data_IF_781739052170
#
_entry.id   IF_781739052170
#
_cell.length_a   1.000
_cell.length_b   1.000
_cell.length_c   1.000
_cell.angle_alpha   90.00
_cell.angle_beta   90.00
_cell.angle_gamma   90.00
#
_symmetry.space_group_name_H-M   'P 1'
#
loop_
_entity.id
_entity.type
_entity.pdbx_description
1 polymer ?
#
# COMPACT_ATOMS: atom_id res chain seq x y z
N UNK A 1 -11.66 -10.87 -16.45
CA UNK A 1 -12.35 -10.36 -17.25
C UNK A 1 -11.56 -10.81 -18.68
N UNK A 2 -13.00 -10.71 -19.67
CA UNK A 2 -12.42 -11.42 -21.43
C UNK A 2 -13.07 -10.32 -22.37
N UNK A 3 -13.83 -9.23 -22.05
CA UNK A 3 -13.65 -8.43 -22.89
C UNK A 3 -14.49 -7.33 -22.12
N UNK A 4 -14.29 -5.63 -23.01
CA UNK A 4 -14.58 -4.93 -22.19
C UNK A 4 -15.67 -3.91 -23.13
N UNK A 5 -16.80 -3.89 -23.24
CA UNK A 5 -17.58 -2.83 -23.95
C UNK A 5 -17.91 -1.36 -23.31
N UNK A 6 -16.83 -0.37 -24.14
CA UNK A 6 -16.97 1.41 -23.61
C UNK A 6 -17.84 1.62 -24.98
N UNK A 7 -18.45 2.85 -24.50
CA UNK A 7 -18.93 4.30 -25.13
C UNK A 7 -18.54 5.42 -24.70
N UNK A 8 -17.47 6.33 -25.07
CA UNK A 8 -16.68 7.42 -24.88
C UNK A 8 -16.00 7.09 -23.38
N UNK A 9 -16.18 7.65 -22.44
CA UNK A 9 -15.66 7.30 -20.87
C UNK A 9 -16.59 6.22 -20.10
N UNK A 10 -17.46 5.88 -20.80
CA UNK A 10 -18.12 4.82 -20.32
C UNK A 10 -18.21 3.33 -20.65
N UNK A 11 -17.99 2.63 -19.35
CA UNK A 11 -17.84 1.36 -19.56
C UNK A 11 -19.68 1.18 -19.56
N UNK A 12 -20.05 0.29 -21.02
CA UNK A 12 -21.41 -0.33 -20.82
C UNK A 12 -21.41 -1.96 -20.11
N UNK A 13 -20.52 -2.61 -20.55
CA UNK A 13 -20.35 -3.78 -19.89
C UNK A 13 -19.33 -4.23 -20.45
N UNK A 14 -19.24 -5.66 -19.07
CA UNK A 14 -18.10 -6.14 -19.16
C UNK A 14 -18.28 -7.94 -18.99
N UNK A 15 -17.63 -8.45 -19.96
CA UNK A 15 -17.89 -10.13 -20.23
C UNK A 15 -16.58 -10.53 -19.59
N UNK A 16 -17.12 -11.71 -18.43
CA UNK A 16 -16.35 -12.45 -17.54
C UNK A 16 -16.23 -13.80 -18.19
N UNK A 17 -15.24 -14.39 -18.14
CA UNK A 17 -15.24 -16.25 -18.15
C UNK A 17 -15.13 -16.72 -16.79
N UNK A 18 -15.89 -18.11 -16.71
CA UNK A 18 -15.66 -18.65 -15.15
C UNK A 18 -14.57 -19.24 -15.85
N UNK A 19 -13.54 -19.39 -14.76
CA UNK A 19 -12.19 -20.01 -14.61
C UNK A 19 -12.24 -21.54 -15.02
N UNK A 20 -11.01 -21.52 -15.57
CA UNK A 20 -11.47 -23.30 -16.10
C UNK A 20 -12.40 -23.91 -16.74
N UNK A 21 -13.10 -22.82 -17.65
CA UNK A 21 -14.32 -23.09 -18.24
C UNK A 21 -14.73 -22.26 -19.18
N UNK A 22 -15.26 -22.60 -20.56
CA UNK A 22 -15.82 -21.95 -21.63
C UNK A 22 -17.36 -20.99 -21.27
N UNK A 23 -17.70 -21.22 -20.03
CA UNK A 23 -18.55 -20.53 -19.85
C UNK A 23 -18.65 -18.69 -19.31
N UNK A 24 -19.12 -18.17 -19.84
CA UNK A 24 -18.91 -17.16 -20.01
C UNK A 24 -20.62 -16.17 -19.47
N UNK A 25 -20.76 -15.29 -18.59
CA UNK A 25 -21.57 -13.63 -18.26
C UNK A 25 -21.34 -12.85 -18.83
N UNK A 26 -21.66 -11.78 -19.50
CA UNK A 26 -21.72 -10.42 -19.44
C UNK A 26 -22.81 -9.75 -18.69
N UNK A 27 -22.27 -8.80 -17.61
CA UNK A 27 -22.67 -7.75 -16.40
C UNK A 27 -22.79 -6.18 -17.15
N UNK A 28 -23.46 -5.68 -16.82
CA UNK A 28 -23.92 -4.08 -16.87
C UNK A 28 -24.14 -3.94 -15.86
N UNK A 29 -23.90 -2.12 -15.57
CA UNK A 29 -23.30 -1.36 -14.36
C UNK A 29 -23.27 -0.18 -14.45
N UNK A 30 -23.61 0.74 -13.87
CA UNK A 30 -23.62 2.24 -13.86
C UNK A 30 -21.98 2.28 -13.01
N UNK A 31 -21.53 1.73 -12.45
CA UNK A 31 -20.53 2.08 -11.67
C UNK A 31 -19.50 0.76 -11.70
N UNK A 32 -17.98 0.56 -12.47
CA UNK A 32 -17.39 -0.77 -12.37
C UNK A 32 -16.13 -0.65 -10.97
N UNK A 33 -15.94 -1.86 -10.65
CA UNK A 33 -14.43 -1.49 -9.29
C UNK A 33 -13.38 -2.65 -10.11
N UNK A 34 -12.16 -2.07 -10.26
CA UNK A 34 -11.12 -3.45 -10.30
C UNK A 34 -9.99 -3.43 -9.44
N UNK A 35 -10.72 -4.44 -8.32
CA UNK A 35 -10.37 -4.79 -7.47
C UNK A 35 -9.23 -5.85 -7.39
N UNK A 36 -8.79 -6.18 -8.51
CA UNK A 36 -7.45 -7.33 -9.17
C UNK A 36 -6.20 -7.07 -8.71
N UNK A 37 -5.59 -7.77 -8.48
CA UNK A 37 -4.13 -7.24 -8.03
C UNK A 37 -3.47 -7.51 -9.30
N UNK A 38 -4.13 -7.93 -10.68
CA UNK A 38 -3.21 -7.70 -11.98
C UNK A 38 -3.75 -6.30 -12.78
N UNK A 39 -4.66 -6.08 -12.59
CA UNK A 39 -5.38 -4.81 -13.14
C UNK A 39 -6.27 -5.38 -14.68
N UNK A 40 -6.39 -6.57 -15.12
CA UNK A 40 -7.01 -6.82 -16.63
C UNK A 40 -8.53 -5.98 -16.40
N UNK A 41 -9.41 -5.77 -15.70
CA UNK A 41 -10.35 -4.94 -16.16
C UNK A 41 -9.86 -3.59 -16.74
N UNK A 42 -9.60 -2.84 -16.35
CA UNK A 42 -8.93 -1.49 -16.72
C UNK A 42 -7.62 -1.93 -18.09
N UNK A 43 -6.63 -2.57 -18.08
CA UNK A 43 -6.15 -2.87 -18.72
C UNK A 43 -7.20 -3.06 -20.51
N UNK A 44 -7.95 -4.19 -20.21
CA UNK A 44 -8.91 -4.58 -21.47
C UNK A 44 -9.98 -3.07 -21.50
N UNK A 45 -10.17 -2.15 -21.06
CA UNK A 45 -10.94 -0.94 -20.81
C UNK A 45 -9.83 0.56 -21.68
N UNK A 46 -8.66 -0.14 -22.13
CA UNK A 46 -7.94 0.66 -22.53
C UNK A 46 -7.36 2.37 -21.74
N UNK A 47 -7.67 1.49 -20.50
CA UNK A 47 -6.90 2.93 -19.24
C UNK A 47 -5.45 2.74 -19.80
N UNK A 48 -5.10 4.02 -19.29
CA UNK A 48 -3.56 4.58 -19.03
C UNK A 48 -2.82 3.87 -17.98
N UNK A 49 -2.33 3.15 -18.38
CA UNK A 49 -1.34 2.55 -17.02
C UNK A 49 0.39 2.08 -17.30
N UNK A 50 1.19 1.43 -16.74
CA UNK A 50 2.27 1.27 -16.29
C UNK A 50 2.26 0.76 -15.69
N UNK A 51 3.50 -0.70 -16.34
CA UNK A 51 4.34 -1.73 -15.79
C UNK A 51 5.76 -1.40 -15.39
N UNK A 52 6.40 -1.93 -14.21
CA UNK A 52 7.76 -1.03 -14.02
C UNK A 52 8.15 -0.02 -13.43
N UNK A 53 8.92 0.69 -13.20
CA UNK A 53 9.25 1.55 -12.59
C UNK A 53 9.69 3.05 -13.43
N UNK A 54 9.85 3.97 -12.58
CA UNK A 54 9.55 5.54 -13.75
C UNK A 54 11.00 6.17 -13.05
N UNK A 55 11.67 6.82 -13.89
CA UNK A 55 12.94 7.61 -13.73
C UNK A 55 12.75 8.45 -12.77
N UNK A 56 14.00 8.58 -12.28
CA UNK A 56 13.80 10.03 -11.22
C UNK A 56 13.56 11.27 -11.61
N UNK A 57 13.55 11.57 -13.09
CA UNK A 57 13.63 13.00 -13.14
C UNK A 57 11.40 12.93 -13.52
N UNK A 58 10.97 11.54 -13.60
CA UNK A 58 10.00 11.80 -14.14
C UNK A 58 8.89 12.61 -13.09
N UNK A 59 9.21 12.29 -11.93
CA UNK A 59 8.33 12.82 -11.18
C UNK A 59 8.99 13.32 -10.04
N UNK A 60 10.49 13.49 -9.93
CA UNK A 60 11.25 14.38 -8.89
C UNK A 60 11.49 13.34 -8.08
N UNK A 61 11.11 12.29 -8.19
CA UNK A 61 11.74 11.33 -6.67
C UNK A 61 13.21 10.65 -6.81
N UNK A 62 13.72 11.20 -5.61
CA UNK A 62 15.43 11.23 -5.07
C UNK A 62 15.48 9.35 -5.10
N UNK A 63 14.57 8.27 -5.08
CA UNK A 63 14.60 7.11 -5.13
C UNK A 63 14.44 6.36 -6.25
N UNK A 64 14.01 6.77 -7.02
CA UNK A 64 13.29 6.34 -8.28
C UNK A 64 14.39 5.83 -9.04
N UNK A 65 13.74 4.96 -10.30
CA UNK A 65 14.06 4.38 -11.37
C UNK A 65 15.49 3.05 -11.18
N UNK A 66 16.36 2.01 -11.96
CA UNK A 66 17.14 1.35 -11.04
C UNK A 66 18.27 1.82 -10.28
N UNK A 67 18.25 1.35 -9.00
CA UNK A 67 18.87 2.13 -8.26
C UNK A 67 19.68 0.65 -7.42
N UNK A 68 20.87 0.97 -6.83
CA UNK A 68 22.01 -0.17 -5.72
C UNK A 68 21.85 0.69 -4.58
N UNK A 69 21.69 0.06 -3.35
CA UNK A 69 21.62 0.65 -2.39
C UNK A 69 22.29 -0.72 -1.18
N UNK A 70 22.51 -0.10 -0.34
CA UNK A 70 22.94 -1.09 1.38
C UNK A 70 21.80 -1.00 2.11
N UNK A 71 21.78 -1.89 3.58
CA UNK A 71 20.91 -1.74 3.76
C UNK A 71 21.72 -1.56 5.40
N UNK A 72 21.13 -0.62 6.14
CA UNK A 72 21.71 -0.16 7.41
C UNK A 72 21.01 -1.60 8.28
N UNK A 73 21.62 -2.03 9.25
CA UNK A 73 20.85 -2.92 10.73
C UNK A 73 20.51 -2.56 11.88
N UNK A 74 20.78 -0.92 11.92
CA UNK A 74 20.14 0.17 12.94
C UNK A 74 19.02 0.22 12.89
N UNK A 75 18.51 0.65 13.63
CA UNK A 75 17.03 0.78 14.48
C UNK A 75 17.11 2.36 13.41
N UNK A 76 15.76 2.45 13.04
CA UNK A 76 15.19 3.86 12.82
C UNK A 76 15.57 5.21 13.60
N UNK A 77 16.28 6.04 13.62
CA UNK A 77 16.39 7.39 15.17
C UNK A 77 15.57 8.54 14.90
N UNK A 78 15.14 8.75 13.57
CA UNK A 78 14.13 9.69 13.39
C UNK A 78 13.07 9.32 13.89
N UNK A 79 12.34 8.56 13.23
CA UNK A 79 10.91 8.01 13.98
C UNK A 79 10.54 7.78 15.27
N UNK A 80 11.92 7.72 16.25
CA UNK A 80 11.81 7.40 17.88
C UNK A 80 11.93 8.77 18.52
N UNK A 81 12.53 9.70 17.88
CA UNK A 81 13.15 11.15 18.25
C UNK A 81 12.34 11.75 18.04
N UNK A 82 10.77 11.63 16.82
CA UNK A 82 9.82 12.76 16.43
C UNK A 82 8.65 11.80 17.41
N UNK A 83 8.88 10.70 17.97
CA UNK A 83 7.56 10.37 18.51
C UNK A 83 6.26 10.07 17.89
N UNK A 84 6.47 9.57 16.52
CA UNK A 84 5.94 9.22 15.70
C UNK A 84 4.92 7.67 15.99
N UNK A 85 3.25 7.59 16.22
CA UNK A 85 3.05 6.16 16.94
C UNK A 85 2.76 5.18 15.93
N UNK A 86 3.85 4.72 15.30
CA UNK A 86 3.91 3.91 13.99
C UNK A 86 5.06 2.81 14.71
N UNK A 87 4.60 1.34 14.13
CA UNK A 87 5.67 0.43 14.42
C UNK A 87 7.03 0.72 13.75
N UNK A 88 7.77 0.59 14.18
CA UNK A 88 9.52 1.14 14.34
C UNK A 88 9.90 -0.33 13.48
N UNK A 89 10.43 -0.21 12.13
CA UNK A 89 11.25 -1.65 11.76
C UNK A 89 13.03 -1.09 12.05
N UNK A 90 13.03 -2.78 12.18
CA UNK A 90 14.23 -2.91 12.66
C UNK A 90 15.54 -2.34 11.88
N UNK A 91 15.45 -2.05 10.54
CA UNK A 91 16.63 -1.53 9.76
C UNK A 91 16.27 -0.55 8.67
N UNK A 92 17.11 0.27 8.52
CA UNK A 92 16.98 1.46 7.50
C UNK A 92 17.86 2.01 6.73
N UNK A 93 17.14 2.56 5.67
CA UNK A 93 18.33 2.99 3.90
C UNK A 93 19.52 3.01 4.60
N UNK A 94 20.42 2.67 3.89
CA UNK A 94 21.87 3.08 3.99
C UNK A 94 21.99 3.70 3.10
N UNK A 95 23.76 3.81 2.31
CA UNK A 95 24.24 4.75 1.28
C UNK A 95 23.47 4.26 -0.21
N UNK A 96 22.94 4.68 -1.06
CA UNK A 96 22.48 4.68 -2.36
C UNK A 96 24.16 4.95 -3.37
N UNK A 97 24.33 4.06 -4.30
CA UNK A 97 25.36 4.20 -4.88
C UNK A 97 25.48 5.57 -5.73
N UNK A 98 25.83 6.15 -6.05
CA UNK A 98 25.82 7.60 -6.59
C UNK A 98 25.85 7.37 -7.96
N UNK A 99 26.52 6.56 -8.85
CA UNK A 99 26.55 5.91 -10.02
C UNK A 99 25.32 4.66 -10.72
N UNK A 100 24.58 5.12 -9.83
CA UNK A 100 23.08 4.02 -10.09
C UNK A 100 22.70 4.93 -11.31
N UNK A 101 21.94 4.01 -12.35
CA UNK A 101 21.46 4.60 -13.65
C UNK A 101 20.04 5.70 -13.21
N UNK A 102 19.91 5.34 -12.20
CA UNK A 102 18.25 6.08 -12.06
C UNK A 102 17.11 6.44 -12.91
N UNK A 103 17.53 5.00 -14.44
CA UNK A 103 16.74 5.20 -15.08
C UNK A 103 15.07 4.68 -14.92
N UNK A 104 14.56 4.90 -15.87
CA UNK A 104 13.08 3.57 -16.33
C UNK A 104 13.01 2.21 -16.80
N UNK A 105 12.50 1.32 -16.28
CA UNK A 105 12.47 0.13 -17.01
C UNK A 105 11.28 -0.49 -16.98
N UNK A 106 10.80 -1.88 -17.40
CA UNK A 106 9.33 -2.72 -16.99
C UNK A 106 9.53 -3.37 -15.87
N UNK A 107 11.06 -3.53 -15.24
CA UNK A 107 10.72 -4.51 -14.06
C UNK A 107 10.30 -3.98 -12.91
N UNK A 108 9.58 -4.88 -12.06
CA UNK A 108 8.36 -4.80 -10.29
C UNK A 108 9.33 -5.46 -9.72
N UNK A 109 8.89 -5.32 -8.57
CA UNK A 109 9.40 -6.49 -7.67
C UNK A 109 8.92 -7.74 -7.71
N UNK A 110 9.94 -8.87 -6.81
CA UNK A 110 9.81 -9.92 -7.25
C UNK A 110 9.37 -10.50 -6.56
N UNK A 111 8.34 -11.49 -6.96
CA UNK A 111 6.97 -12.57 -6.27
C UNK A 111 7.76 -13.24 -5.49
N UNK A 112 6.79 -13.84 -4.89
CA UNK A 112 7.37 -15.34 -3.90
C UNK A 112 5.99 -16.20 -3.45
N UNK A 113 5.34 -17.20 -2.98
CA UNK A 113 4.31 -17.79 -2.45
C UNK A 113 5.05 -17.41 -0.78
N UNK A 114 3.72 -17.38 -0.31
CA UNK A 114 3.85 -17.88 1.48
C UNK A 114 2.87 -18.67 1.68
N UNK A 115 3.62 -19.58 1.92
CA UNK A 115 3.76 -20.79 2.51
C UNK A 115 3.33 -20.65 4.23
N UNK A 116 1.80 -21.78 4.28
CA UNK A 116 1.47 -21.94 6.31
C UNK A 116 2.68 -23.21 6.36
N UNK A 117 3.49 -23.15 7.30
CA UNK A 117 4.14 -24.24 8.13
C UNK A 117 3.38 -24.54 9.13
N UNK A 118 3.81 -25.91 9.62
CA UNK A 118 3.33 -26.30 10.95
C UNK A 118 4.71 -27.59 11.45
N UNK A 119 4.35 -27.17 13.16
CA UNK A 119 5.70 -27.86 13.53
C UNK A 119 4.74 -29.35 14.32
N UNK A 120 3.64 -28.70 14.52
CA UNK A 120 2.61 -29.92 15.16
C UNK A 120 2.95 -31.13 14.62
N UNK A 121 3.30 -32.47 15.06
CA UNK A 121 3.02 -33.51 14.70
C UNK A 121 1.69 -34.07 14.36
N UNK A 122 1.11 -34.28 14.80
CA UNK A 122 -0.33 -34.22 14.75
C UNK A 122 -1.19 -33.40 13.16
N UNK A 123 -0.61 -32.65 13.07
CA UNK A 123 -0.73 -31.66 12.07
C UNK A 123 0.18 -31.38 10.49
N UNK A 124 1.20 -32.02 10.88
CA UNK A 124 2.50 -31.66 10.17
C UNK A 124 2.40 -33.26 9.21
N UNK A 125 2.05 -32.32 7.56
CA UNK A 125 2.98 -33.11 6.42
C UNK A 125 4.13 -32.92 6.23
N UNK A 126 4.94 -34.20 5.54
CA UNK A 126 6.32 -33.77 5.09
C UNK A 126 6.11 -33.09 3.83
N UNK A 127 7.18 -31.86 3.41
CA UNK A 127 7.43 -30.91 2.63
C UNK A 127 7.59 -32.15 0.43
N UNK A 128 6.56 -31.93 -0.27
CA UNK A 128 6.56 -32.94 -0.78
C UNK A 128 7.79 -32.57 -1.61
N UNK A 129 9.29 -33.39 -2.59
CA UNK A 129 10.06 -33.09 -3.51
C UNK A 129 8.98 -32.97 -4.89
N UNK A 130 9.17 -31.44 -5.35
CA UNK A 130 9.00 -31.25 -6.76
C UNK A 130 9.50 -31.89 -8.09
N UNK A 131 8.84 -32.35 -8.82
CA UNK A 131 9.53 -32.68 -10.20
C UNK A 131 10.51 -32.24 -10.53
N UNK A 132 10.35 -30.63 -10.82
CA UNK A 132 11.41 -30.10 -11.13
C UNK A 132 12.25 -29.68 -10.44
N UNK A 133 12.61 -30.25 -9.34
CA UNK A 133 13.71 -30.27 -8.16
C UNK A 133 14.88 -30.26 -8.61
N UNK A 134 15.45 -28.99 -8.95
CA UNK A 134 17.15 -29.13 -9.04
C UNK A 134 17.73 -28.94 -8.04
N UNK A 135 18.88 -29.02 -7.68
CA UNK A 135 19.56 -28.71 -6.43
C UNK A 135 20.48 -27.36 -6.72
N UNK A 136 21.18 -27.23 -8.29
CA UNK A 136 21.91 -26.40 -8.74
C UNK A 136 21.10 -24.82 -8.28
N UNK A 137 19.90 -24.50 -8.43
CA UNK A 137 19.06 -23.72 -8.28
C UNK A 137 19.18 -23.30 -6.55
N UNK A 138 19.10 -24.04 -6.23
CA UNK A 138 19.28 -23.63 -4.36
C UNK A 138 21.03 -23.18 -3.98
N UNK A 139 21.45 -24.08 -4.49
CA UNK A 139 23.13 -23.66 -4.00
C UNK A 139 23.89 -22.50 -3.64
N UNK A 140 23.56 -21.57 -4.53
CA UNK A 140 23.98 -20.60 -4.55
C UNK A 140 22.77 -19.14 -4.03
N UNK A 141 21.41 -19.63 -3.64
CA UNK A 141 20.08 -19.02 -3.12
C UNK A 141 20.94 -18.11 -2.00
N UNK A 142 20.59 -17.10 -1.76
CA UNK A 142 20.98 -16.02 -0.39
C UNK A 142 19.71 -16.00 0.49
N UNK A 143 18.69 -16.60 0.29
CA UNK A 143 17.42 -17.07 1.50
C UNK A 143 16.76 -17.90 1.59
N UNK A 144 17.85 -18.71 2.59
CA UNK A 144 18.05 -19.94 2.92
C UNK A 144 17.21 -20.40 4.14
N UNK A 145 16.47 -19.85 4.62
CA UNK A 145 15.22 -20.40 5.83
C UNK A 145 14.02 -20.88 5.66
N UNK A 146 13.61 -21.71 6.72
CA UNK A 146 12.23 -22.14 7.02
C UNK A 146 12.01 -21.48 8.48
N UNK A 147 11.73 -20.25 8.51
CA UNK A 147 10.92 -20.27 10.00
C UNK A 147 11.10 -20.58 11.21
N UNK A 148 11.88 -20.73 12.43
CA UNK A 148 11.23 -21.64 13.39
C UNK A 148 10.61 -20.92 14.57
N UNK A 149 10.07 -19.69 14.40
CA UNK A 149 9.52 -19.13 15.63
C UNK A 149 7.66 -19.91 15.57
N UNK A 150 7.59 -20.31 16.65
CA UNK A 150 5.94 -21.15 16.10
C UNK A 150 5.14 -19.83 17.01
N UNK A 151 4.45 -19.69 15.87
CA UNK A 151 3.38 -18.81 16.44
C UNK A 151 1.96 -19.29 16.80
N UNK A 152 0.44 -19.15 16.77
CA UNK A 152 -0.13 -19.52 16.98
C UNK A 152 -0.71 -20.53 16.40
N UNK A 153 -1.14 -21.95 17.21
CA UNK A 153 -1.69 -23.33 16.56
C UNK A 153 0.09 -24.04 16.50
N UNK A 154 0.98 -23.75 16.78
CA UNK A 154 1.86 -23.88 16.00
C UNK A 154 2.42 -24.09 14.59
N UNK A 155 1.90 -22.71 14.20
CA UNK A 155 2.27 -23.20 12.39
C UNK A 155 2.78 -21.55 12.59
N UNK A 156 3.38 -21.46 11.28
CA UNK A 156 4.77 -20.37 10.88
C UNK A 156 4.30 -19.92 9.96
N UNK A 157 5.11 -19.04 8.89
CA UNK A 157 4.87 -18.47 7.55
C UNK A 157 6.21 -19.03 6.59
N UNK A 158 6.70 -19.76 5.69
CA UNK A 158 7.99 -19.48 5.23
C UNK A 158 7.57 -18.09 3.72
N UNK A 159 8.01 -17.04 3.50
CA UNK A 159 7.85 -15.83 3.36
C UNK A 159 8.91 -15.21 2.29
N UNK A 160 9.81 -16.09 2.18
CA UNK A 160 11.41 -15.49 1.11
C UNK A 160 11.70 -16.10 0.22
N UNK A 161 10.52 -17.13 -0.49
CA UNK A 161 11.42 -18.14 -1.69
C UNK A 161 11.61 -16.88 -2.96
N UNK A 162 11.49 -15.75 -2.96
CA UNK A 162 11.54 -14.52 -3.64
C UNK A 162 12.88 -14.38 -4.70
N UNK A 163 12.16 -14.50 -6.03
CA UNK A 163 12.92 -14.68 -7.06
C UNK A 163 12.79 -13.44 -8.04
N UNK A 164 13.72 -12.28 -8.40
CA UNK A 164 14.09 -11.64 -8.94
C UNK A 164 14.13 -11.58 -10.11
N UNK A 165 13.29 -10.78 -10.85
CA UNK A 165 13.43 -11.12 -12.56
C UNK A 165 12.44 -12.37 -12.84
N UNK A 166 12.39 -13.16 -12.47
CA UNK A 166 11.31 -14.40 -12.89
C UNK A 166 9.68 -14.17 -12.96
N UNK A 167 9.33 -12.95 -12.38
CA UNK A 167 7.83 -12.54 -12.59
C UNK A 167 7.83 -11.56 -13.75
N UNK A 168 8.56 -11.03 -14.26
CA UNK A 168 8.54 -9.48 -15.26
C UNK A 168 7.34 -9.38 -16.26
N UNK A 169 7.63 -11.29 -16.79
CA UNK A 169 6.06 -11.23 -17.29
C UNK A 169 4.66 -11.25 -16.98
N UNK A 170 4.92 -11.62 -15.68
CA UNK A 170 3.28 -11.95 -15.83
C UNK A 170 2.47 -10.71 -15.87
N UNK A 171 2.55 -9.63 -15.38
CA UNK A 171 1.84 -8.70 -15.58
C UNK A 171 0.70 -8.53 -16.75
N UNK A 172 1.72 -8.68 -17.76
CA UNK A 172 1.51 -8.55 -19.05
C UNK A 172 0.48 -9.78 -19.91
N UNK A 173 1.30 -10.90 -18.89
CA UNK A 173 0.81 -12.73 -19.60
C UNK A 173 -0.68 -12.57 -19.88
N UNK A 174 -1.08 -13.63 -20.73
CA UNK A 174 -1.94 -14.53 -20.72
C UNK A 174 -1.88 -15.24 -19.48
N UNK A 175 -3.82 -15.78 -19.47
CA UNK A 175 -3.39 -16.53 -18.24
C UNK A 175 -2.73 -18.24 -18.55
N UNK A 176 -2.38 -18.47 -19.52
CA UNK A 176 -1.51 -19.68 -20.22
C UNK A 176 -0.07 -19.55 -19.03
N UNK A 177 0.24 -18.35 -19.88
CA UNK A 177 1.52 -17.67 -19.77
C UNK A 177 1.68 -17.52 -17.88
N UNK A 178 0.91 -16.60 -17.44
CA UNK A 178 0.71 -16.66 -16.32
C UNK A 178 0.43 -17.96 -15.12
N UNK A 179 -0.43 -19.09 -15.45
CA UNK A 179 0.22 -20.21 -14.90
C UNK A 179 1.11 -21.07 -14.87
N UNK A 180 2.41 -20.69 -15.60
CA UNK A 180 3.71 -21.22 -16.08
C UNK A 180 4.43 -20.63 -15.04
N UNK A 181 4.00 -19.57 -15.15
CA UNK A 181 4.77 -18.53 -14.13
C UNK A 181 4.52 -18.76 -12.60
N UNK A 182 3.44 -18.53 -12.19
CA UNK A 182 2.47 -19.82 -10.63
C UNK A 182 3.00 -20.58 -10.20
N UNK A 183 3.10 -21.68 -11.47
CA UNK A 183 3.46 -22.87 -10.81
C UNK A 183 5.69 -22.87 -11.25
N UNK A 184 6.06 -22.43 -11.87
CA UNK A 184 7.64 -22.64 -11.28
C UNK A 184 7.76 -21.51 -9.85
N UNK A 185 7.33 -20.65 -9.91
CA UNK A 185 7.65 -19.83 -8.04
C UNK A 185 6.69 -20.79 -6.84
N UNK A 186 5.53 -21.30 -7.12
CA UNK A 186 5.23 -22.65 -6.23
C UNK A 186 6.28 -24.09 -6.11
N UNK A 187 6.86 -24.49 -7.21
CA UNK A 187 7.95 -25.34 -7.15
C UNK A 187 9.10 -25.26 -6.59
N UNK A 188 9.71 -23.51 -6.78
CA UNK A 188 10.50 -23.41 -6.74
C UNK A 188 10.44 -22.99 -4.63
N UNK A 189 9.35 -22.64 -4.04
CA UNK A 189 9.18 -22.32 -2.78
C UNK A 189 9.08 -23.62 -2.49
N UNK A 190 8.45 -24.81 -2.77
CA UNK A 190 8.61 -26.07 -2.25
C UNK A 190 9.83 -26.54 -1.97
N UNK A 191 10.45 -26.37 -3.29
CA UNK A 191 11.79 -27.50 -3.99
C UNK A 191 12.67 -26.54 -2.71
N UNK A 192 12.93 -25.49 -2.52
CA UNK A 192 13.28 -24.69 -1.54
C UNK A 192 13.49 -25.22 -0.11
N UNK A 193 12.26 -25.64 0.22
CA UNK A 193 12.15 -26.29 1.54
C UNK A 193 12.73 -27.52 1.77
N UNK A 194 12.45 -27.89 0.44
CA UNK A 194 13.24 -29.54 0.21
C UNK A 194 14.91 -29.54 0.69
N UNK A 195 14.93 -28.70 -0.23
CA UNK A 195 16.53 -28.46 -0.36
C UNK A 195 16.86 -28.07 0.79
N UNK A 196 16.24 -27.36 2.20
CA UNK A 196 16.71 -27.13 3.46
C UNK A 196 16.12 -28.18 4.15
N UNK A 197 15.79 -29.29 3.57
CA UNK A 197 15.78 -30.23 4.81
C UNK A 197 16.39 -31.64 4.25
N UNK A 198 16.57 -31.62 3.04
CA UNK A 198 17.49 -32.86 2.74
C UNK A 198 18.76 -32.88 2.15
N UNK A 199 19.42 -31.64 1.48
CA UNK A 199 20.88 -31.79 1.26
C UNK A 199 21.82 -31.45 2.04
N UNK A 200 23.06 -32.12 1.57
CA UNK A 200 24.40 -32.68 2.08
C UNK A 200 24.84 -31.09 2.40
N UNK A 201 24.75 -30.14 1.17
CA UNK A 201 25.28 -28.74 1.92
C UNK A 201 24.90 -27.94 3.04
N UNK A 202 23.64 -28.47 3.39
CA UNK A 202 23.33 -27.83 4.82
C UNK A 202 23.44 -28.91 6.06
N UNK A 203 23.87 -28.24 7.14
CA UNK A 203 24.54 -28.22 8.03
C UNK A 203 23.52 -29.67 8.68
N UNK A 204 24.43 -30.41 8.81
CA UNK A 204 23.07 -31.83 9.68
C UNK A 204 22.07 -31.51 10.89
N UNK A 205 22.61 -30.45 11.54
CA UNK A 205 22.05 -30.11 12.88
C UNK A 205 20.91 -29.28 12.46
N UNK A 206 21.26 -28.36 10.91
CA UNK A 206 20.47 -27.52 10.72
C UNK A 206 18.81 -28.16 10.24
N UNK A 207 19.75 -28.80 8.99
CA UNK A 207 18.45 -30.00 8.15
C UNK A 207 17.66 -30.82 9.31
N UNK A 208 17.63 -31.42 10.32
CA UNK A 208 17.31 -31.80 11.37
C UNK A 208 16.08 -30.92 12.31
N UNK A 209 16.33 -29.65 12.25
CA UNK A 209 15.41 -28.51 12.83
C UNK A 209 15.08 -27.91 11.27
N UNK A 210 15.17 -27.94 10.54
CA UNK A 210 13.95 -27.92 9.24
C UNK A 210 13.09 -29.08 9.26
N UNK A 211 13.36 -29.90 9.43
CA UNK A 211 12.60 -31.05 9.62
C UNK A 211 11.53 -31.15 10.36
N UNK A 212 11.54 -30.45 11.49
CA UNK A 212 10.40 -29.98 12.50
C UNK A 212 9.37 -29.49 11.86
N UNK A 213 9.49 -29.20 10.36
CA UNK A 213 8.58 -27.98 9.74
C UNK A 213 8.00 -28.81 8.64
N UNK A 214 6.68 -28.77 8.37
CA UNK A 214 6.05 -29.06 7.05
C UNK A 214 4.55 -28.42 7.01
N UNK A 215 4.24 -29.07 5.90
CA UNK A 215 2.80 -28.38 5.41
C UNK A 215 1.40 -28.79 6.59
N UNK A 216 0.95 -27.86 6.87
CA UNK A 216 -0.20 -28.41 7.64
C UNK A 216 -1.90 -29.04 7.14
N UNK A 217 -1.69 -30.37 7.78
CA UNK A 217 -3.06 -30.90 7.07
C UNK A 217 -4.48 -29.81 6.99
N UNK A 218 -4.53 -29.21 7.87
CA UNK A 218 -5.89 -28.05 8.05
C UNK A 218 -5.78 -27.21 7.53
N UNK A 219 -4.99 -26.39 6.31
CA UNK A 219 -4.57 -25.34 5.88
C UNK A 219 -4.71 -25.98 4.58
N UNK A 220 -5.32 -25.00 3.44
CA UNK A 220 -5.46 -25.19 1.87
C UNK A 220 -5.77 -26.57 1.34
N UNK A 221 -6.62 -27.30 2.44
CA UNK A 221 -6.99 -28.82 2.50
C UNK A 221 -7.31 -29.22 1.09
N UNK A 222 -8.47 -28.45 0.39
CA UNK A 222 -8.48 -28.65 -1.18
C UNK A 222 -7.92 -28.45 -2.15
N UNK A 223 -6.59 -28.15 -1.86
CA UNK A 223 -5.40 -27.43 -2.69
C UNK A 223 -3.99 -27.78 -2.49
N UNK A 224 -3.86 -29.24 -1.87
CA UNK A 224 -2.70 -29.45 -1.64
C UNK A 224 -1.65 -29.60 -0.51
N UNK A 225 -2.45 -28.46 0.81
CA UNK A 225 -1.98 -27.67 1.48
C UNK A 225 -0.79 -26.85 1.13
N UNK A 226 -1.30 -25.98 -0.35
CA UNK A 226 -0.20 -24.88 -0.94
C UNK A 226 -1.45 -23.48 -1.04
N UNK A 227 -1.15 -22.40 -0.60
CA UNK A 227 -2.13 -21.01 -0.84
C UNK A 227 -2.63 -21.15 -2.62
N UNK A 228 -3.65 -20.84 -2.35
CA UNK A 228 -4.42 -20.44 -3.89
C UNK A 228 -3.84 -19.17 -4.76
N UNK A 229 -2.91 -18.40 -4.40
CA UNK A 229 -2.44 -17.33 -5.18
C UNK A 229 -1.08 -17.64 -4.75
N UNK A 230 0.03 -16.75 -5.72
CA UNK A 230 1.00 -16.25 -5.45
C UNK A 230 0.85 -15.22 -4.88
N UNK A 231 2.30 -14.28 -4.50
CA UNK A 231 1.95 -13.19 -3.74
C UNK A 231 2.90 -12.49 -5.04
N UNK A 232 1.79 -11.61 -5.79
CA UNK A 232 2.09 -10.97 -6.27
C UNK A 232 2.15 -9.16 -5.78
N UNK A 233 3.37 -8.70 -5.91
CA UNK A 233 3.56 -7.81 -4.88
C UNK A 233 3.52 -6.47 -5.87
N UNK A 234 3.16 -6.20 -7.40
CA UNK A 234 3.42 -5.41 -8.28
C UNK A 234 2.80 -5.33 -9.26
N UNK A 235 1.77 -5.62 -10.22
CA UNK A 235 1.82 -5.31 -11.19
C UNK A 235 1.41 -3.85 -12.14
N UNK A 236 0.68 -4.54 -12.78
CA UNK A 236 -0.36 -2.63 -13.54
C UNK A 236 -0.59 -1.62 -12.25
N UNK A 237 -0.41 -0.69 -12.63
CA UNK A 237 -0.46 0.47 -12.14
C UNK A 237 -1.30 1.68 -12.87
N UNK A 238 -2.89 2.23 -12.49
CA UNK A 238 -3.17 2.91 -13.54
C UNK A 238 -2.43 4.35 -13.60
N UNK A 239 -2.37 4.95 -14.71
CA UNK A 239 -2.07 6.36 -14.35
C UNK A 239 -3.40 7.18 -14.39
N UNK A 240 -3.54 7.64 -12.85
CA UNK A 240 -5.12 8.09 -12.41
C UNK A 240 -5.02 9.65 -12.70
N UNK A 241 -5.87 10.36 -12.57
CA UNK A 241 -6.12 11.71 -11.70
C UNK A 241 -5.17 12.00 -10.88
N UNK A 242 -4.55 11.58 -9.99
CA UNK A 242 -3.03 11.79 -9.53
C UNK A 242 -2.01 10.47 -9.41
N UNK A 243 -1.67 10.69 -9.68
CA UNK A 243 -0.07 9.65 -9.03
C UNK A 243 0.75 9.78 -8.15
N UNK A 244 0.22 9.46 -6.73
CA UNK A 244 0.78 8.96 -5.77
C UNK A 244 2.00 8.31 -5.68
N UNK A 245 3.02 9.56 -5.49
CA UNK A 245 4.81 9.40 -5.70
C UNK A 245 5.37 9.66 -4.43
N UNK A 246 6.64 9.21 -3.96
CA UNK A 246 7.47 9.52 -2.94
C UNK A 246 7.35 10.91 -2.48
N UNK A 247 7.38 11.76 -3.03
CA UNK A 247 7.39 13.37 -1.96
C UNK A 247 6.03 13.35 -1.62
N UNK A 248 4.36 12.73 -1.89
CA UNK A 248 3.65 12.60 -1.24
C UNK A 248 3.74 11.72 0.10
N UNK A 249 4.68 10.89 -0.06
CA UNK A 249 5.51 10.15 1.90
C UNK A 249 6.13 10.84 2.11
N UNK A 250 6.69 11.92 1.81
CA UNK A 250 7.75 12.85 2.64
C UNK A 250 7.19 13.88 3.21
N UNK A 251 8.34 14.17 4.30
CA UNK A 251 7.87 15.42 5.16
C UNK A 251 7.82 16.78 4.07
N UNK A 252 7.15 17.65 4.27
CA UNK A 252 7.17 19.39 3.63
C UNK A 252 7.94 20.03 4.79
N UNK A 253 8.43 21.21 3.97
CA UNK A 253 9.00 22.07 4.87
C UNK A 253 8.76 22.68 5.93
N UNK A 254 7.54 23.30 4.69
CA UNK A 254 6.41 24.06 5.32
C UNK A 254 5.42 23.82 6.70
N UNK A 255 5.56 22.68 7.53
CA UNK A 255 4.90 22.05 8.69
C UNK A 255 5.44 21.38 8.57
N UNK A 256 4.98 20.37 10.09
CA UNK A 256 5.64 18.62 10.70
C UNK A 256 4.78 17.66 10.19
N UNK A 257 4.20 17.56 9.06
CA UNK A 257 3.61 16.41 8.17
C UNK A 257 3.67 16.22 6.83
N UNK A 258 3.47 15.19 6.05
CA UNK A 258 3.86 14.99 4.85
C UNK A 258 2.62 16.06 3.87
N UNK A 259 2.30 15.93 2.69
CA UNK A 259 1.44 16.63 2.16
C UNK A 259 0.15 16.56 2.59
N UNK A 260 -0.68 17.28 2.18
CA UNK A 260 -2.20 17.01 2.73
C UNK A 260 -3.27 17.23 1.55
N UNK A 261 -3.99 16.04 1.71
CA UNK A 261 -4.57 15.84 0.40
C UNK A 261 -6.29 16.25 0.97
N UNK A 262 -7.11 17.22 0.13
CA UNK A 262 -7.78 17.58 0.28
C UNK A 262 -9.13 16.74 0.38
N UNK A 263 -9.01 15.84 -0.26
CA UNK A 263 -9.70 14.69 -0.71
C UNK A 263 -9.26 12.69 -0.15
N UNK A 264 -8.81 13.21 0.70
CA UNK A 264 -8.38 11.88 1.28
C UNK A 264 -8.99 10.74 1.57
N UNK A 265 -8.94 9.71 1.03
CA UNK A 265 -9.68 8.61 1.69
C UNK A 265 -9.23 7.42 2.27
N UNK A 266 -8.49 7.23 2.36
CA UNK A 266 -7.42 6.60 3.42
C UNK A 266 -5.67 7.10 3.67
N UNK A 267 -5.01 6.14 4.25
CA UNK A 267 -3.92 6.44 4.76
C UNK A 267 -3.06 5.14 4.47
N UNK A 268 -1.64 5.35 4.51
CA UNK A 268 -0.28 4.80 4.59
C UNK A 268 0.55 4.93 5.57
N UNK A 269 1.12 4.28 6.52
CA UNK A 269 1.64 4.57 7.64
C UNK A 269 3.14 3.68 7.77
N UNK A 270 2.94 2.52 6.78
CA UNK A 270 4.19 1.86 6.17
C UNK A 270 5.27 2.47 5.62
N UNK A 271 6.28 2.68 5.88
CA UNK A 271 7.65 3.40 4.82
C UNK A 271 7.54 2.53 3.49
N UNK A 272 8.13 3.43 2.82
CA UNK A 272 8.07 3.07 1.07
C UNK A 272 9.35 2.25 1.02
N UNK A 273 9.13 0.95 1.06
CA UNK A 273 9.72 -0.58 0.78
C UNK A 273 9.77 -1.19 -0.71
N UNK A 274 10.59 -1.53 -1.11
CA UNK A 274 10.93 -2.32 -2.81
C UNK A 274 11.51 -3.87 -2.40
N UNK A 275 11.52 -4.82 -2.80
CA UNK A 275 12.13 -5.80 -2.69
C UNK A 275 12.91 -5.77 -4.10
N UNK A 276 13.95 -5.95 -4.77
CA UNK A 276 14.78 -6.58 -5.31
C UNK A 276 13.94 -7.10 -7.14
N UNK A 277 14.29 -5.81 -7.75
CA UNK A 277 13.47 -6.02 -9.30
C UNK A 277 14.33 -7.04 -10.19
N UNK A 278 15.41 -7.07 -10.25
CA UNK A 278 16.49 -7.87 -10.76
C UNK A 278 17.77 -8.66 -9.78
N UNK A 279 17.94 -9.17 -10.91
CA UNK A 279 19.78 -10.40 -9.83
C UNK A 279 20.49 -9.26 -9.91
N UNK A 280 21.20 -8.10 -10.93
CA UNK A 280 21.82 -7.26 -10.84
C UNK A 280 22.32 -6.39 -9.47
N UNK A 281 23.51 -6.81 -9.13
CA UNK A 281 24.28 -6.20 -8.05
C UNK A 281 25.22 -5.41 -8.66
N UNK A 282 26.04 -4.50 -7.64
CA UNK A 282 27.06 -3.81 -7.17
C UNK A 282 28.03 -4.30 -6.14
N UNK A 283 29.52 -4.72 -5.93
CA UNK A 283 29.97 -4.77 -5.38
C UNK A 283 29.59 -3.82 -3.74
N UNK A 284 29.04 -4.49 -2.62
CA UNK A 284 28.67 -3.92 -1.15
C UNK A 284 27.58 -3.28 -1.24
N UNK A 285 26.68 -3.66 -2.47
CA UNK A 285 25.31 -3.17 -2.44
C UNK A 285 24.15 -4.40 -2.71
N UNK A 286 23.33 -3.86 -2.82
CA UNK A 286 22.06 -5.53 -2.69
C UNK A 286 21.08 -5.79 -4.19
N UNK A 287 21.03 -6.28 -4.49
CA UNK A 287 20.72 -6.63 -5.70
C UNK A 287 19.46 -5.15 -6.20
N UNK A 288 19.33 -4.74 -7.35
CA UNK A 288 18.71 -3.93 -7.83
C UNK A 288 17.33 -3.72 -7.63
N UNK A 289 17.05 -2.13 -7.07
CA UNK A 289 15.17 -1.62 -6.93
C UNK A 289 15.16 -2.32 -5.18
N UNK A 290 16.48 -2.57 -4.73
CA UNK A 290 15.65 -3.24 -2.70
C UNK A 290 15.69 -2.05 -2.25
N UNK A 291 15.04 -1.43 -1.50
CA UNK A 291 14.82 -0.11 -1.27
C UNK A 291 14.09 -0.18 0.50
N UNK A 292 14.34 0.42 1.51
CA UNK A 292 13.49 0.52 2.72
C UNK A 292 13.74 2.08 3.33
N UNK A 293 12.56 3.04 2.75
CA UNK A 293 12.62 4.57 3.05
C UNK A 293 12.20 5.01 4.65
N UNK A 294 12.34 4.09 5.40
CA UNK A 294 12.07 4.21 7.33
C UNK A 294 12.05 5.42 7.89
N UNK A 295 13.41 6.07 7.55
CA UNK A 295 13.54 7.31 8.23
C UNK A 295 13.44 8.78 7.16
N UNK A 296 12.80 8.70 5.95
CA UNK A 296 12.72 9.17 5.06
C UNK A 296 10.76 9.36 5.06
N UNK A 297 10.14 8.38 5.03
CA UNK A 297 9.15 8.28 5.56
C UNK A 297 8.23 8.40 6.34
N UNK A 298 7.14 9.03 6.00
CA UNK A 298 6.04 9.42 7.34
C UNK A 298 4.27 8.93 7.08
N UNK A 299 3.94 8.62 7.81
CA UNK A 299 2.60 8.56 7.37
C UNK A 299 1.35 9.52 6.63
N UNK A 300 0.99 9.26 5.75
CA UNK A 300 0.44 9.60 4.66
C UNK A 300 -0.86 9.34 3.96
N UNK A 301 -1.24 10.76 3.30
CA UNK A 301 -3.13 10.67 3.09
C UNK A 301 -3.12 10.05 1.71
N UNK A 302 -3.79 9.32 1.44
CA UNK A 302 -4.05 8.93 -0.17
C UNK A 302 -5.12 9.37 -0.94
N UNK A 303 -5.35 10.18 -2.11
CA UNK A 303 -5.84 11.30 -2.12
C UNK A 303 -7.09 10.13 -3.24
N UNK A 304 -8.72 10.48 -2.86
CA UNK A 304 -9.18 9.85 -3.76
C UNK A 304 -9.49 9.69 -5.32
N UNK A 305 -8.40 10.90 -5.43
CA UNK A 305 -8.27 10.91 -7.52
C UNK A 305 -6.89 10.06 -7.78
N UNK A 306 -6.59 9.17 -7.07
CA UNK A 306 -5.59 8.19 -6.98
C UNK A 306 -6.19 6.75 -7.40
N UNK A 307 -7.63 6.70 -6.89
CA UNK A 307 -8.61 5.37 -7.62
C UNK A 307 -9.23 5.66 -8.87
N UNK A 308 -9.21 6.85 -9.03
CA UNK A 308 -9.37 7.40 -10.77
C UNK A 308 -8.72 7.35 -11.83
N UNK A 309 -9.20 6.61 -12.83
CA UNK A 309 -8.11 6.83 -14.20
C UNK A 309 -8.74 7.89 -15.03
N UNK A 310 -7.44 7.90 -15.70
CA UNK A 310 -7.90 9.24 -16.66
C UNK A 310 -8.75 8.16 -18.07
N UNK A 311 -9.50 8.93 -18.19
CA UNK A 311 -10.59 8.93 -19.77
C UNK A 311 -11.45 7.23 -19.26
N UNK A 312 -11.93 7.17 -17.90
CA UNK A 312 -13.11 6.40 -17.76
C UNK A 312 -14.03 7.11 -16.26
N UNK A 313 -14.55 7.34 -16.53
CA UNK A 313 -15.35 7.77 -15.39
C UNK A 313 -16.46 7.08 -14.92
N UNK A 314 -16.44 6.01 -15.20
CA UNK A 314 -17.32 4.70 -13.78
C UNK A 314 -16.81 3.87 -13.39
N UNK A 315 -15.79 4.12 -13.34
CA UNK A 315 -14.48 2.69 -13.07
C UNK A 315 -13.44 3.34 -11.84
N UNK A 316 -13.55 2.60 -10.90
CA UNK A 316 -12.88 2.50 -9.35
C UNK A 316 -11.65 2.01 -9.51
N UNK A 317 -10.28 1.67 -8.88
CA UNK A 317 -9.08 1.02 -9.27
C UNK A 317 -9.02 0.78 -7.99
N UNK A 318 -9.21 0.32 -6.46
CA UNK A 318 -8.69 0.52 -5.17
C UNK A 318 -7.35 -0.39 -4.91
N UNK A 319 -7.18 -1.64 -5.60
CA UNK A 319 -6.32 -2.02 -5.44
C UNK A 319 -4.70 -1.81 -6.55
N UNK A 320 -4.61 -1.60 -7.83
CA UNK A 320 -3.51 -1.05 -8.83
C UNK A 320 -3.69 0.18 -8.76
N UNK A 321 -4.27 1.02 -7.79
CA UNK A 321 -4.16 2.63 -8.10
C UNK A 321 -2.94 3.32 -8.72
N UNK A 322 -3.23 4.69 -9.00
CA UNK A 322 -2.33 5.19 -9.34
C UNK A 322 -1.43 6.04 -8.32
N UNK A 323 -0.03 4.98 -8.43
CA UNK A 323 0.99 5.50 -7.87
C UNK A 323 2.31 5.46 -8.51
N UNK A 324 3.66 5.74 -8.12
CA UNK A 324 5.13 4.76 -8.32
C UNK A 324 5.64 3.99 -7.92
N UNK A 325 6.18 3.14 -8.80
CA UNK A 325 7.13 2.30 -8.03
C UNK A 325 7.65 2.25 -6.66
N UNK A 326 8.12 3.62 -6.54
CA UNK A 326 8.54 3.83 -4.82
C UNK A 326 7.48 4.04 -3.91
N UNK A 327 6.89 4.46 -4.13
CA UNK A 327 5.24 5.02 -3.41
C UNK A 327 4.64 4.05 -3.05
N UNK A 328 4.75 2.95 -4.17
CA UNK A 328 4.08 1.83 -3.97
C UNK A 328 4.19 0.70 -2.95
N UNK A 329 5.63 0.70 -2.53
CA UNK A 329 6.30 0.04 -1.19
C UNK A 329 4.83 0.25 -0.03
N UNK A 330 4.26 1.59 -0.13
CA UNK A 330 4.01 2.28 1.05
C UNK A 330 2.53 1.74 0.44
N UNK A 331 1.70 1.46 -0.90
CA UNK A 331 0.45 1.43 -1.18
C UNK A 331 -0.24 -0.30 -1.27
N UNK A 332 1.07 -0.72 -1.37
CA UNK A 332 0.72 -1.91 -1.51
C UNK A 332 0.38 -3.18 -0.62
N UNK A 333 -0.06 -3.00 0.85
CA UNK A 333 -0.44 -3.55 2.11
C UNK A 333 -1.89 -3.52 2.20
N UNK A 334 -2.02 -4.77 2.49
CA UNK A 334 -3.29 -5.42 2.87
C UNK A 334 -4.09 -4.14 3.57
N UNK A 335 -3.85 -4.01 4.63
CA UNK A 335 -4.47 -2.87 5.54
C UNK A 335 -4.66 -1.24 4.67
N UNK A 336 -3.97 -1.36 3.72
CA UNK A 336 -4.26 -0.01 3.18
C UNK A 336 -5.16 -0.09 1.81
N UNK A 337 -5.62 -1.21 1.55
CA UNK A 337 -5.87 -1.97 0.08
C UNK A 337 -7.67 -2.16 0.86
N UNK A 338 -7.89 -2.62 2.29
CA UNK A 338 -8.81 -2.44 2.78
C UNK A 338 -9.18 -1.18 2.87
N UNK A 339 -8.69 -0.27 3.44
CA UNK A 339 -9.21 1.34 3.36
C UNK A 339 -10.12 1.62 1.88
N UNK A 340 -8.78 1.27 0.91
CA UNK A 340 -8.82 1.98 -0.38
C UNK A 340 -10.11 1.14 -1.22
N UNK A 341 -10.26 0.16 -1.04
CA UNK A 341 -11.83 -0.69 -1.35
C UNK A 341 -12.58 -0.52 -0.45
N UNK A 342 -12.83 -0.16 1.17
CA UNK A 342 -14.26 0.47 1.86
C UNK A 342 -14.76 2.01 1.18
N UNK A 343 -13.35 2.64 1.13
CA UNK A 343 -13.73 3.98 0.32
C UNK A 343 -14.46 4.04 -1.23
N UNK A 344 -13.99 2.80 -2.25
CA UNK A 344 -14.15 2.30 -3.33
C UNK A 344 -15.84 2.16 -3.47
N UNK A 345 -16.70 1.41 -2.25
CA UNK A 345 -17.60 0.73 -1.99
C UNK A 345 -18.38 2.03 -1.52
N UNK A 346 -18.27 2.65 -0.71
CA UNK A 346 -19.14 4.18 -0.54
C UNK A 346 -19.05 4.90 -1.77
N UNK A 347 -18.10 5.29 -2.12
CA UNK A 347 -17.78 6.11 -3.50
C UNK A 347 -19.14 5.40 -4.71
N UNK A 348 -19.08 4.32 -4.66
CA UNK A 348 -19.72 3.31 -6.31
C UNK A 348 -21.43 3.29 -5.56
N UNK A 349 -21.36 3.73 -4.04
CA UNK A 349 -23.24 3.86 -3.76
C UNK A 349 -23.55 5.15 -3.93
N UNK A 350 -22.45 6.01 -3.67
CA UNK A 350 -23.05 7.64 -3.29
C UNK A 350 -22.67 8.22 -4.93
N UNK A 351 -21.94 8.00 -6.12
CA UNK A 351 -22.26 8.08 -7.48
C UNK A 351 -23.75 7.58 -7.78
N UNK A 352 -24.07 6.20 -7.67
CA UNK A 352 -25.40 5.76 -8.35
C UNK A 352 -26.78 6.55 -6.93
N UNK A 353 -26.12 6.73 -5.74
CA UNK A 353 -27.39 7.42 -5.45
C UNK A 353 -27.67 9.02 -5.86
N UNK A 354 -26.09 9.68 -6.50
CA UNK A 354 -26.03 10.86 -6.76
C UNK A 354 -26.94 10.66 -8.20
N UNK A 355 -27.13 9.44 -8.91
CA UNK A 355 -26.89 9.90 -10.56
C UNK A 355 -25.49 10.36 -11.16
N UNK A 356 -24.76 9.97 -10.37
CA UNK A 356 -23.89 10.82 -10.99
C UNK A 356 -22.37 9.23 -11.11
N UNK A 357 -21.12 9.93 -12.19
CA UNK A 357 -20.16 8.60 -12.49
C UNK A 357 -19.44 8.88 -10.98
N UNK A 358 -18.61 7.84 -10.88
CA UNK A 358 -17.31 7.96 -9.69
C UNK A 358 -16.61 9.03 -10.09
N UNK A 359 -16.08 9.52 -11.14
CA UNK A 359 -15.02 10.55 -11.50
C UNK A 359 -15.63 11.83 -11.36
N UNK A 360 -17.19 12.01 -11.67
CA UNK A 360 -17.86 13.11 -11.11
C UNK A 360 -18.61 13.46 -9.66
N UNK A 361 -18.38 12.01 -9.08
CA UNK A 361 -18.68 11.99 -7.62
C UNK A 361 -18.15 13.17 -6.39
N UNK A 362 -18.51 14.08 -6.35
CA UNK A 362 -18.33 15.13 -5.39
C UNK A 362 -17.38 14.75 -4.19
N UNK A 363 -15.91 14.77 -4.15
CA UNK A 363 -14.93 14.03 -3.16
C UNK A 363 -15.65 14.61 -1.64
N UNK A 364 -16.12 15.96 -1.72
CA UNK A 364 -16.32 16.15 -0.18
C UNK A 364 -17.60 15.33 0.72
N UNK A 365 -18.38 14.92 -0.26
CA UNK A 365 -19.37 14.15 -0.03
C UNK A 365 -19.06 12.82 0.72
N UNK A 366 -17.69 12.23 -0.25
CA UNK A 366 -17.08 11.20 -0.06
C UNK A 366 -16.86 11.06 1.38
N UNK A 367 -15.66 12.16 1.26
CA UNK A 367 -14.82 12.19 2.10
C UNK A 367 -15.86 12.43 4.12
N UNK A 368 -16.86 13.21 3.93
CA UNK A 368 -18.01 13.51 4.86
C UNK A 368 -18.46 12.05 5.19
N UNK A 369 -18.96 10.99 4.78
CA UNK A 369 -19.50 10.05 4.62
C UNK A 369 -18.09 9.01 5.00
N UNK A 370 -16.97 9.26 5.06
CA UNK A 370 -16.01 8.37 5.15
C UNK A 370 -15.51 8.73 7.00
N UNK A 371 -15.38 9.99 7.25
CA UNK A 371 -15.24 10.25 8.63
C UNK A 371 -16.53 10.05 9.30
N UNK A 372 -17.52 10.11 9.25
CA UNK A 372 -18.96 9.51 9.92
C UNK A 372 -18.16 8.11 10.56
N UNK A 373 -18.62 7.07 9.45
CA UNK A 373 -18.05 5.35 9.48
C UNK A 373 -17.14 5.57 10.54
N UNK A 374 -15.84 6.29 10.97
CA UNK A 374 -14.65 6.53 11.21
C UNK A 374 -13.79 5.96 10.31
N UNK A 375 -13.34 5.86 9.26
CA UNK A 375 -12.71 5.81 8.63
C UNK A 375 -11.64 6.28 8.36
N UNK A 376 -10.35 5.91 8.22
CA UNK A 376 -9.36 6.55 8.87
C UNK A 376 -8.64 7.39 7.50
N UNK A 377 -9.29 8.77 7.31
CA UNK A 377 -8.57 9.21 6.60
C UNK A 377 -7.23 10.46 6.45
N UNK A 378 -6.68 10.53 7.63
CA UNK A 378 -5.71 11.23 8.46
C UNK A 378 -4.76 10.44 9.47
N UNK A 379 -4.06 10.33 9.13
CA UNK A 379 -3.42 9.46 10.69
C UNK A 379 -2.67 10.51 11.87
N UNK A 380 -3.40 10.07 13.24
CA UNK A 380 -2.52 10.84 14.36
C UNK A 380 -2.42 9.83 14.98
N UNK A 381 -1.17 10.48 16.20
CA UNK A 381 -0.18 9.95 17.36
C UNK A 381 -1.77 9.18 18.22
N UNK A 382 -2.73 10.28 18.61
CA UNK A 382 -3.02 10.54 20.07
C UNK A 382 -4.97 10.11 19.41
N UNK A 383 -4.83 9.67 18.29
CA UNK A 383 -6.42 9.16 17.95
C UNK A 383 -6.50 7.61 17.86
N UNK A 384 -7.38 7.65 18.47
CA UNK A 384 -7.50 5.77 18.12
C UNK A 384 -9.14 5.84 17.89
N UNK A 385 -9.89 5.31 16.24
CA UNK A 385 -10.53 5.40 15.56
C UNK A 385 -12.03 4.41 16.50
N UNK A 386 -11.64 3.65 17.25
CA UNK A 386 -12.42 3.04 18.14
C UNK A 386 -13.08 3.69 19.59
N UNK A 387 -12.36 4.70 19.88
CA UNK A 387 -12.56 5.72 20.69
C UNK A 387 -14.26 6.44 20.66
N UNK A 388 -14.75 6.22 21.64
CA UNK A 388 -16.25 7.23 21.77
C UNK A 388 -16.22 8.50 21.70
N UNK A 389 -15.16 9.49 21.64
CA UNK A 389 -15.41 10.73 21.32
C UNK A 389 -15.80 11.33 20.27
N UNK A 390 -16.47 12.25 20.52
CA UNK A 390 -17.54 12.48 18.98
C UNK A 390 -16.61 13.60 18.86
N UNK A 391 -15.41 13.90 18.82
CA UNK A 391 -14.88 14.91 17.82
C UNK A 391 -13.63 14.17 17.10
N UNK A 392 -13.81 12.88 17.19
CA UNK A 392 -12.95 12.39 16.27
C UNK A 392 -13.47 12.27 14.23
N UNK A 393 -14.57 12.21 14.17
CA UNK A 393 -14.90 12.62 12.83
C UNK A 393 -14.86 13.84 12.71
N UNK A 394 -14.61 15.06 13.29
CA UNK A 394 -14.31 16.65 12.62
C UNK A 394 -12.78 16.28 13.09
N UNK A 395 -12.20 16.16 13.71
CA UNK A 395 -10.58 16.02 13.98
C UNK A 395 -9.96 15.52 12.07
N UNK A 396 -11.30 13.80 11.76
CA UNK A 396 -10.12 13.24 10.53
C UNK A 396 -10.61 14.69 9.79
N UNK A 397 -11.92 14.78 9.52
CA UNK A 397 -12.22 15.62 8.46
C UNK A 397 -11.61 17.28 8.29
N UNK A 398 -11.00 17.81 9.24
CA UNK A 398 -10.27 18.35 9.67
C UNK A 398 -8.53 18.82 9.57
N UNK A 399 -8.12 17.61 9.35
CA UNK A 399 -6.84 17.26 8.70
C UNK A 399 -6.85 17.12 7.22
N UNK A 400 -8.16 17.04 6.45
CA UNK A 400 -7.74 17.17 5.29
C UNK A 400 -7.89 18.36 4.85
N UNK A 401 -7.78 19.44 6.16
CA UNK A 401 -8.41 20.83 5.41
C UNK A 401 -7.20 21.97 5.69
N UNK A 402 -6.20 20.78 6.36
CA UNK A 402 -5.32 22.01 6.74
C UNK A 402 -5.18 22.56 8.34
N UNK A 403 -6.22 22.29 9.23
CA UNK A 403 -6.58 22.67 10.83
C UNK A 403 -4.98 22.27 11.52
N UNK A 404 -4.51 21.25 10.88
CA UNK A 404 -3.38 20.48 11.95
C UNK A 404 -1.84 20.41 11.54
N UNK A 405 -0.77 20.81 11.74
CA UNK A 405 0.24 21.13 11.39
C UNK A 405 1.23 19.90 11.63
N UNK A 406 1.15 18.97 12.49
CA UNK A 406 2.14 17.96 12.90
C UNK A 406 0.65 16.31 13.25
N UNK A 407 1.61 15.32 13.64
CA UNK A 407 0.84 14.46 13.87
C UNK A 407 0.03 14.02 15.49
N UNK A 408 -0.59 15.24 16.01
CA UNK A 408 -1.02 15.16 17.40
C UNK A 408 -2.40 15.80 17.24
N UNK A 409 -3.64 15.52 17.17
CA UNK A 409 -4.57 16.37 17.46
C UNK A 409 -4.99 17.10 18.37
N UNK A 410 -4.32 16.60 19.90
CA UNK A 410 -4.44 17.29 21.08
C UNK A 410 -5.71 17.57 21.28
N UNK A 411 -7.02 16.48 21.21
CA UNK A 411 -8.15 16.70 21.22
C UNK A 411 -8.90 17.53 22.25
N UNK A 412 -8.08 16.92 23.72
CA UNK A 412 -8.43 17.64 25.04
C UNK A 412 -7.36 18.78 25.62
N UNK A 413 -6.84 19.15 24.45
CA UNK A 413 -5.83 20.48 25.08
C UNK A 413 -6.73 21.67 25.00
N UNK A 414 -6.94 22.88 25.88
CA UNK A 414 -6.68 24.32 25.14
C UNK A 414 -6.26 24.29 23.31
N UNK A 415 -6.97 25.37 23.00
CA UNK A 415 -6.32 26.02 21.80
C UNK A 415 -5.61 27.51 22.74
N UNK A 416 -4.49 27.54 21.75
CA UNK A 416 -3.61 28.89 21.66
C UNK A 416 -4.86 30.32 21.59
N UNK A 417 -4.57 31.07 21.26
CA UNK A 417 -5.25 32.64 20.92
C UNK A 417 -4.78 32.69 19.36
N UNK A 418 -3.76 32.47 19.32
CA UNK A 418 -2.61 31.98 17.72
C UNK A 418 -3.50 31.39 17.11
N UNK A 419 -3.55 29.76 17.68
CA UNK A 419 -3.91 28.64 16.80
C UNK A 419 -5.59 29.14 16.60
N UNK A 420 -6.28 29.60 17.74
CA UNK A 420 -7.88 29.87 17.48
C UNK A 420 -8.51 30.74 16.14
N UNK A 421 -7.19 31.77 16.36
CA UNK A 421 -7.44 32.84 15.15
C UNK A 421 -7.03 31.96 13.66
N UNK A 422 -5.97 30.93 13.65
CA UNK A 422 -5.57 30.63 12.26
C UNK A 422 -6.99 29.50 11.92
N UNK A 423 -7.34 29.23 13.39
CA UNK A 423 -8.80 28.07 12.86
C UNK A 423 -9.89 29.01 11.94
N UNK A 424 -10.17 29.84 13.34
CA UNK A 424 -11.38 30.64 12.36
C UNK A 424 -11.21 31.08 11.30
N UNK A 425 -10.20 31.53 10.89
CA UNK A 425 -9.74 31.95 9.63
C UNK A 425 -9.91 31.18 8.66
N UNK A 426 -9.27 29.96 8.73
CA UNK A 426 -9.46 28.66 8.33
C UNK A 426 -10.71 27.90 7.68
N UNK A 427 -11.81 28.41 9.11
CA UNK A 427 -13.54 28.04 8.51
C UNK A 427 -13.81 28.99 7.98
N UNK A 428 -13.61 30.20 7.86
CA UNK A 428 -14.17 31.29 6.98
C UNK A 428 -13.92 31.02 5.71
N UNK A 429 -12.33 30.75 5.12
CA UNK A 429 -12.10 30.47 3.65
C UNK A 429 -12.92 29.11 3.02
N UNK A 430 -13.28 28.20 4.05
CA UNK A 430 -13.83 27.15 3.97
C UNK A 430 -15.42 27.14 3.45
N UNK A 431 -15.77 27.58 4.16
CA UNK A 431 -17.03 28.06 3.79
C UNK A 431 -17.60 29.02 2.60
N UNK A 432 -16.89 29.50 1.85
CA UNK A 432 -16.34 30.84 1.02
C UNK A 432 -16.21 29.79 -0.19
N UNK A 433 -15.64 28.48 -0.03
CA UNK A 433 -14.84 27.88 -1.11
C UNK A 433 -13.17 28.21 -1.57
N UNK A 434 -12.51 29.02 -0.84
CA UNK A 434 -11.47 29.71 -0.92
C UNK A 434 -9.71 29.30 -0.61
N UNK A 435 -10.20 28.04 0.85
CA UNK A 435 -9.39 27.58 1.19
C UNK A 435 -8.48 26.79 0.86
N UNK A 436 -7.04 26.79 1.13
CA UNK A 436 -5.91 25.91 0.76
C UNK A 436 -5.42 25.15 2.11
N UNK A 437 -5.66 24.19 1.81
CA UNK A 437 -5.30 23.30 3.20
C UNK A 437 -3.74 23.54 3.77
N UNK A 438 -2.75 23.69 2.54
CA UNK A 438 -1.00 23.81 2.77
C UNK A 438 -1.41 25.12 3.62
N UNK A 439 -1.58 26.33 3.04
CA UNK A 439 -1.50 27.47 3.23
C UNK A 439 -1.57 27.64 4.64
N UNK A 440 -3.16 27.33 5.20
CA UNK A 440 -3.64 27.22 6.18
C UNK A 440 -2.73 26.36 6.96
N UNK A 441 -1.98 25.30 6.79
CA UNK A 441 -1.15 24.24 7.77
C UNK A 441 0.01 24.71 8.43
N UNK A 442 0.36 25.77 7.15
CA UNK A 442 1.59 26.50 7.21
C UNK A 442 1.36 27.68 8.54
N UNK A 443 0.37 28.73 7.93
CA UNK A 443 0.06 29.64 9.56
C UNK A 443 -0.48 28.50 10.81
N UNK A 444 -1.34 27.55 10.69
CA UNK A 444 -0.79 26.68 12.04
C UNK A 444 0.37 26.65 12.67
N UNK A 445 1.49 26.05 11.47
CA UNK A 445 2.58 25.85 12.37
C UNK A 445 2.84 26.80 12.63
N UNK A 446 3.11 28.59 12.42
CA UNK A 446 3.41 29.81 12.84
C UNK A 446 2.50 30.10 14.21
N UNK A 447 1.47 29.74 14.23
CA UNK A 447 0.81 29.93 15.52
C UNK A 447 0.91 28.81 16.53
N UNK A 448 1.36 27.55 16.25
CA UNK A 448 1.41 26.79 17.23
C UNK A 448 2.96 27.56 17.75
N UNK A 449 3.83 27.80 16.79
CA UNK A 449 4.90 28.22 17.19
C UNK A 449 5.32 29.57 18.03
N UNK A 450 3.54 30.88 17.89
CA UNK A 450 3.87 31.73 18.62
C UNK A 450 3.35 31.65 20.06
N UNK A 451 3.88 31.87 20.86
CA UNK A 451 3.83 31.65 22.43
C UNK A 451 2.93 32.64 23.17
N UNK A 452 1.83 32.05 22.40
CA UNK A 452 0.32 33.16 22.98
C UNK A 452 -0.75 32.51 24.03
N UNK A 453 -1.34 32.86 25.01
CA UNK A 453 -2.16 32.36 25.89
C UNK A 453 -2.76 31.45 25.43
N UNK A 454 -3.24 30.29 26.63
CA UNK A 454 -4.37 29.51 26.23
C UNK A 454 -5.40 29.89 26.40
N UNK A 455 -6.54 29.21 25.83
CA UNK A 455 -7.95 29.76 25.52
C UNK A 455 -8.67 28.80 26.33
N UNK A 456 -10.01 29.08 26.98
CA UNK A 456 -11.27 28.30 27.12
C UNK A 456 -11.28 27.06 26.67
N UNK A 457 -11.00 27.39 25.67
CA UNK A 457 -11.84 26.10 24.34
C UNK A 457 -10.90 25.34 23.92
N UNK A 458 -11.14 24.28 24.03
CA UNK A 458 -10.66 22.78 24.10
C UNK A 458 -10.30 22.54 22.37
N UNK A 459 -9.09 21.79 21.53
CA UNK A 459 -9.20 21.45 20.22
C UNK A 459 -10.65 21.10 19.60
N UNK A 460 -11.00 19.98 20.36
CA UNK A 460 -12.04 18.75 20.16
C UNK A 460 -12.84 19.33 20.26
N UNK A 461 -13.30 20.54 21.06
CA UNK A 461 -14.57 21.32 21.02
C UNK A 461 -14.90 22.72 20.46
N UNK A 462 -14.33 22.70 19.30
CA UNK A 462 -14.14 23.47 18.72
C UNK A 462 -14.47 22.72 17.18
N UNK A 463 -13.61 21.81 16.56
CA UNK A 463 -14.33 21.04 15.64
C UNK A 463 -15.24 20.80 16.16
N UNK A 464 -15.77 20.12 16.53
CA UNK A 464 -16.80 19.65 16.80
C UNK A 464 -18.16 20.41 17.03
N UNK A 465 -17.99 21.96 17.23
CA UNK A 465 -18.87 22.78 16.71
C UNK A 465 -18.80 23.32 15.57
N UNK A 466 -17.52 23.62 14.94
CA UNK A 466 -17.58 23.58 13.32
C UNK A 466 -17.85 22.37 12.74
N UNK A 467 -17.53 21.22 12.73
CA UNK A 467 -18.49 20.46 11.95
C UNK A 467 -19.98 20.23 11.94
N UNK A 468 -20.31 20.52 13.06
CA UNK A 468 -21.84 20.53 13.26
C UNK A 468 -22.64 21.87 12.35
N UNK A 469 -21.75 22.77 12.09
CA UNK A 469 -21.90 23.76 11.50
C UNK A 469 -21.79 23.59 9.89
N UNK A 470 -21.35 22.52 9.30
CA UNK A 470 -20.99 22.00 8.07
C UNK A 470 -21.78 21.23 7.59
N UNK A 471 -22.04 20.12 8.43
CA UNK A 471 -23.46 19.61 8.42
C UNK A 471 -24.76 19.60 8.53
N UNK A 472 -25.02 20.95 8.84
CA UNK A 472 -26.23 21.67 8.60
C UNK A 472 -26.70 22.68 7.51
#
# INVERSE_FOLDING_TARGET
PTKVNRQGALINSVTLNRFGTPESIQVKGTTFVDATYEGDLFALADVPYRVGREARDEYNEPHAGKVFVNIDGHRPESIVKEGVNIRVYGARQGSMDPTSPFTADGAVQAYNYRFCVTSDPANRLPIPKPASYNREDYLNFHRRYIPASIGPNHKSHVNSPIMPGQNHAYPEADWSAREQIIQQHLEFGLGLMWFLQHDESIPAAQRKKYLEWGLPKDEYADHDQVPYEMYVREARRIVGRHVFNENDGMLTEDYRRTPIHPDSIAVTDWYMDSHSCTTDSRPGFKYDGKLILTEESRPSQIPYRALLPQGIDNLLVPVCLSATHIAWGAIRLEPVFLQTGEAAGYAAALAKQQSTTAADLDPELLLQTLVRYRQLVSFFNDIKITDSDPAIPAALYFATKGFFNDYNARLNEPLTQSVQAAWEQGLQQLKQGTLNPRQLAKQVQQAEEQNSPATTVKRGSFLLNAWDRIQN
#
